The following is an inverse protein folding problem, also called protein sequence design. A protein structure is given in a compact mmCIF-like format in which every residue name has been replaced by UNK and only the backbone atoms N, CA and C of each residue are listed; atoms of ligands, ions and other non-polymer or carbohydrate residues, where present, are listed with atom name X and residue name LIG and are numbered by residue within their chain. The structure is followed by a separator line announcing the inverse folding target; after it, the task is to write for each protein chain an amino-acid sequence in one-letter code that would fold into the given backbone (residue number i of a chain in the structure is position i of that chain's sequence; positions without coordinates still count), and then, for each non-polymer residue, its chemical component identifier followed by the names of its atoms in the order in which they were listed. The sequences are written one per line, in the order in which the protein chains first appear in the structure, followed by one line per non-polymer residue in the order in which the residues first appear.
data_IF_943754902304
#
_entry.id   IF_943754902304
#
_cell.length_a   1.000
_cell.length_b   1.000
_cell.length_c   1.000
_cell.angle_alpha   90.00
_cell.angle_beta   90.00
_cell.angle_gamma   90.00
#
_symmetry.space_group_name_H-M   'P 1'
#
loop_
_entity.id
_entity.type
_entity.pdbx_description
1 polymer ?
#
# COMPACT_ATOMS: atom_id res chain seq x y z
N UNK A 1 -3.61 -16.19 19.25
CA UNK A 1 -3.15 -15.19 18.11
C UNK A 1 -3.15 -13.78 18.61
N UNK A 2 -2.84 -13.12 19.14
CA UNK A 2 -2.71 -11.78 19.85
C UNK A 2 -2.90 -10.62 18.95
N UNK A 3 -3.75 -9.94 18.76
CA UNK A 3 -3.32 -8.17 17.75
C UNK A 3 -3.32 -7.29 19.03
N UNK A 4 -2.37 -6.65 18.90
CA UNK A 4 -2.11 -5.22 19.67
C UNK A 4 -2.52 -4.44 18.74
N UNK A 5 -3.85 -3.98 19.22
CA UNK A 5 -4.41 -2.65 19.29
C UNK A 5 -3.57 -2.10 18.96
N UNK A 6 -2.51 -1.06 18.22
CA UNK A 6 -2.17 0.30 18.41
C UNK A 6 -3.03 1.34 19.04
N UNK A 7 -2.99 1.75 20.44
CA UNK A 7 -4.08 2.35 20.72
C UNK A 7 -3.66 3.97 20.50
N UNK A 8 -3.32 4.26 19.16
CA UNK A 8 -3.06 5.60 18.46
C UNK A 8 -3.82 5.70 17.53
N UNK A 9 -5.13 4.77 16.78
CA UNK A 9 -5.94 4.98 16.13
C UNK A 9 -7.04 4.57 16.43
N UNK A 10 -7.73 5.33 17.45
CA UNK A 10 -9.14 5.17 18.26
C UNK A 10 -10.49 5.79 17.18
N UNK A 11 -9.95 6.38 15.91
CA UNK A 11 -11.21 7.10 15.30
C UNK A 11 -11.72 6.66 13.82
N UNK A 12 -10.70 5.79 13.10
CA UNK A 12 -11.21 5.02 11.49
C UNK A 12 -11.44 4.08 11.47
N UNK A 13 -12.11 3.02 12.55
CA UNK A 13 -12.72 2.14 11.98
C UNK A 13 -13.24 1.63 10.13
N UNK A 14 -12.33 1.89 8.97
CA UNK A 14 -12.63 2.19 8.02
C UNK A 14 -13.64 1.25 7.21
N UNK A 15 -14.38 1.37 6.33
CA UNK A 15 -15.41 0.30 5.73
C UNK A 15 -14.07 -0.61 5.22
N UNK A 16 -14.40 -1.63 4.84
CA UNK A 16 -13.76 -2.78 4.36
C UNK A 16 -14.17 -2.81 2.56
N UNK A 17 -13.46 -2.58 1.84
CA UNK A 17 -13.89 -1.99 0.21
C UNK A 17 -14.31 -3.48 0.06
N UNK A 18 -14.54 -4.61 0.42
CA UNK A 18 -14.91 -6.21 0.18
C UNK A 18 -16.39 -6.26 0.71
N UNK A 19 -16.62 -6.00 1.89
CA UNK A 19 -18.14 -6.45 2.50
C UNK A 19 -18.34 -5.11 2.83
N UNK A 20 -18.27 -3.97 3.04
CA UNK A 20 -18.78 -2.79 2.91
C UNK A 20 -19.05 -2.58 4.47
N UNK A 21 -18.46 -3.33 5.57
CA UNK A 21 -18.36 -3.23 7.25
C UNK A 21 -17.25 -2.51 7.69
N UNK A 22 -17.46 -1.98 8.83
CA UNK A 22 -16.62 -0.85 9.72
C UNK A 22 -15.93 -1.98 10.43
N UNK A 23 -14.95 -3.05 10.05
CA UNK A 23 -14.21 -4.42 11.01
C UNK A 23 -12.67 -4.26 9.87
N UNK A 24 -12.40 -2.63 9.41
CA UNK A 24 -11.01 -3.28 8.69
C UNK A 24 -10.49 -2.77 10.04
N UNK A 25 -9.00 -3.63 10.54
CA UNK A 25 -8.30 -3.51 11.64
C UNK A 25 -6.77 -3.26 10.78
N UNK A 26 -6.00 -2.83 11.37
CA UNK A 26 -4.21 -2.52 11.08
C UNK A 26 -3.47 -3.16 11.77
N UNK A 27 -3.28 -4.59 11.76
CA UNK A 27 -2.21 -5.11 12.65
C UNK A 27 -0.53 -4.87 12.66
N UNK A 28 -0.47 -4.07 11.62
CA UNK A 28 1.03 -3.88 11.20
C UNK A 28 0.83 -2.50 10.67
N UNK A 29 1.74 -1.68 10.62
CA UNK A 29 1.59 -0.29 9.89
C UNK A 29 1.64 -0.12 8.29
N UNK A 30 1.73 -1.54 7.52
CA UNK A 30 1.55 -1.93 6.26
C UNK A 30 0.45 -2.37 5.58
N UNK A 31 -0.03 -3.27 6.64
CA UNK A 31 -1.13 -3.96 6.50
C UNK A 31 -2.45 -4.12 6.97
N UNK A 32 -3.49 -4.17 6.23
CA UNK A 32 -4.89 -3.76 6.46
C UNK A 32 -5.45 -5.40 6.33
N UNK A 33 -6.32 -5.71 7.34
CA UNK A 33 -7.25 -7.07 7.69
C UNK A 33 -8.56 -6.60 8.40
N UNK A 34 -9.52 -6.90 7.37
CA UNK A 34 -10.97 -7.04 7.92
C UNK A 34 -11.30 -8.33 8.85
N UNK A 35 -11.82 -8.00 9.86
CA UNK A 35 -11.98 -9.03 10.77
C UNK A 35 -12.95 -9.87 10.59
N UNK A 36 -14.02 -9.26 9.56
CA UNK A 36 -15.53 -10.11 9.48
C UNK A 36 -15.18 -11.23 8.08
N UNK A 37 -14.59 -10.56 6.53
CA UNK A 37 -14.19 -11.47 5.67
C UNK A 37 -13.42 -12.01 5.53
N UNK A 38 -12.15 -11.25 6.35
CA UNK A 38 -10.82 -12.08 6.19
C UNK A 38 -10.04 -11.42 5.06
N UNK A 39 -10.39 -10.13 4.41
CA UNK A 39 -9.82 -9.87 3.63
C UNK A 39 -8.71 -9.06 3.94
N UNK A 40 -7.36 -8.93 3.49
CA UNK A 40 -6.01 -8.11 3.45
C UNK A 40 -5.56 -7.50 2.10
N UNK A 41 -5.12 -6.51 2.47
CA UNK A 41 -4.64 -5.44 1.58
C UNK A 41 -2.73 -5.56 2.04
N UNK A 42 -1.69 -5.22 1.72
CA UNK A 42 -0.28 -5.06 1.82
C UNK A 42 -0.02 -3.87 1.07
N UNK A 43 0.17 -2.78 1.81
CA UNK A 43 0.27 -1.31 1.40
C UNK A 43 1.97 -1.08 1.05
N UNK A 44 2.62 -1.94 1.51
CA UNK A 44 4.30 -2.04 1.37
C UNK A 44 4.48 -2.37 -0.16
N UNK A 45 3.45 -3.00 -0.64
CA UNK A 45 4.34 -3.27 -1.83
C UNK A 45 3.97 -2.23 -3.09
N UNK A 46 3.63 -1.09 -2.74
CA UNK A 46 3.54 0.04 -4.19
C UNK A 46 4.61 0.74 -4.04
N UNK A 47 5.29 0.80 -2.80
CA UNK A 47 6.39 1.94 -2.68
C UNK A 47 7.63 1.32 -3.76
N UNK A 48 7.81 0.34 -4.24
CA UNK A 48 9.16 -0.56 -4.91
C UNK A 48 8.69 -0.08 -6.26
N UNK A 49 7.62 0.05 -7.18
CA UNK A 49 6.87 0.01 -8.02
C UNK A 49 7.16 2.08 -9.33
N UNK A 50 7.08 3.21 -7.58
CA UNK A 50 7.05 4.16 -8.33
C UNK A 50 8.90 4.68 -8.51
N UNK A 51 9.49 4.15 -7.51
CA UNK A 51 11.03 4.35 -8.20
C UNK A 51 11.47 3.95 -9.04
N UNK A 52 11.14 2.62 -9.90
CA UNK A 52 11.62 2.13 -10.81
C UNK A 52 11.14 2.82 -11.88
N UNK A 53 9.86 3.06 -11.92
CA UNK A 53 9.05 3.45 -13.33
C UNK A 53 9.85 5.09 -13.59
N UNK A 54 10.48 5.99 -12.27
CA UNK A 54 10.80 6.74 -12.57
C UNK A 54 12.26 6.54 -13.05
N UNK A 55 13.32 5.61 -12.72
CA UNK A 55 14.49 5.46 -13.38
C UNK A 55 14.45 5.31 -14.72
N UNK A 56 13.70 3.86 -15.36
CA UNK A 56 13.53 3.77 -16.33
C UNK A 56 13.06 4.95 -17.35
N UNK A 57 12.23 5.91 -16.94
CA UNK A 57 11.99 7.16 -17.98
C UNK A 57 13.18 8.11 -17.84
N UNK A 58 14.09 8.63 -17.11
CA UNK A 58 15.11 9.11 -17.24
C UNK A 58 16.41 8.08 -17.85
N UNK A 59 16.50 7.03 -17.49
CA UNK A 59 16.81 6.11 -18.74
C UNK A 59 16.76 6.36 -20.24
N UNK A 60 15.72 5.91 -20.21
CA UNK A 60 15.06 6.01 -21.82
C UNK A 60 15.48 7.77 -22.32
N UNK A 61 15.10 8.75 -21.78
CA UNK A 61 15.20 10.37 -22.16
C UNK A 61 16.94 10.49 -22.49
N UNK A 62 17.87 10.04 -21.55
CA UNK A 62 19.00 10.07 -21.57
C UNK A 62 19.53 9.55 -23.19
N UNK A 63 18.76 8.15 -23.17
CA UNK A 63 19.67 7.27 -23.97
C UNK A 63 18.88 7.95 -25.82
N UNK A 64 17.90 8.40 -25.86
CA UNK A 64 17.37 9.70 -26.53
C UNK A 64 18.56 10.53 -26.75
N UNK A 65 18.36 11.00 -25.86
CA UNK A 65 19.57 12.52 -26.09
C UNK A 65 20.86 12.23 -27.13
N UNK A 66 21.24 11.33 -26.29
CA UNK A 66 22.67 10.32 -26.19
C UNK A 66 22.68 9.87 -28.16
N UNK A 67 21.79 8.87 -28.95
CA UNK A 67 21.72 8.97 -30.08
C UNK A 67 21.28 10.17 -30.79
N UNK A 68 20.85 10.92 -30.39
CA UNK A 68 20.18 12.35 -31.37
C UNK A 68 21.66 13.41 -31.69
N UNK A 69 22.85 13.05 -30.27
CA UNK A 69 23.28 13.57 -30.41
C UNK A 69 25.01 13.03 -31.70
#
# INVERSE_FOLDING_TARGET
MSYTIHENHRELLQNCPKCGKEALAQPRENLYRCLWCGFQSDVSDEAVRFPFLFLLTIFVVIAIVVLQS
#
